data_IF_110896378109
#
_entry.id   IF_110896378109
#
_cell.length_a   1.000
_cell.length_b   1.000
_cell.length_c   1.000
_cell.angle_alpha   90.00
_cell.angle_beta   90.00
_cell.angle_gamma   90.00
#
_symmetry.space_group_name_H-M   'P 1'
#
loop_
_entity.id
_entity.type
_entity.pdbx_description
1 polymer ?
#
# COMPACT_ATOMS: atom_id res chain seq x y z
N UNK A 1 18.75 10.10 -14.70
CA UNK A 1 17.44 10.43 -14.99
C UNK A 1 16.60 9.71 -15.01
N UNK A 2 16.88 8.62 -16.50
CA UNK A 2 15.76 7.14 -16.12
C UNK A 2 15.78 6.18 -15.17
N UNK A 3 17.35 5.45 -14.83
CA UNK A 3 17.27 5.03 -13.79
C UNK A 3 16.64 5.48 -12.30
N UNK A 4 17.00 6.65 -12.38
CA UNK A 4 16.10 7.41 -10.87
C UNK A 4 15.00 7.34 -10.82
N UNK A 5 13.97 7.50 -11.92
CA UNK A 5 12.59 7.32 -12.10
C UNK A 5 12.24 6.25 -11.83
N UNK A 6 12.81 5.01 -12.36
CA UNK A 6 12.70 3.85 -12.10
C UNK A 6 12.86 3.26 -11.25
N UNK A 7 13.87 3.28 -10.68
CA UNK A 7 13.76 3.25 -8.63
C UNK A 7 12.61 3.96 -7.47
N UNK A 8 12.04 5.19 -8.43
CA UNK A 8 11.18 5.52 -7.61
C UNK A 8 9.86 4.72 -8.11
N UNK A 9 9.73 4.19 -9.18
CA UNK A 9 8.45 3.18 -9.38
C UNK A 9 8.74 1.51 -8.95
N UNK A 10 9.87 1.42 -9.18
CA UNK A 10 9.59 -0.50 -8.53
C UNK A 10 11.30 -0.50 -7.12
N UNK A 11 11.94 0.51 -6.73
CA UNK A 11 12.87 0.23 -5.94
C UNK A 11 12.32 0.32 -4.88
N UNK A 12 12.88 0.25 -3.70
CA UNK A 12 12.93 0.44 -2.44
C UNK A 12 14.03 0.89 -1.78
N UNK A 13 13.73 2.05 0.02
CA UNK A 13 14.32 2.73 0.34
C UNK A 13 16.05 1.97 0.27
N UNK A 14 16.40 0.60 0.40
CA UNK A 14 17.51 -0.29 0.24
C UNK A 14 18.19 0.90 -1.01
N UNK A 15 17.16 0.27 -1.89
CA UNK A 15 17.80 0.86 -3.95
C UNK A 15 18.44 2.21 -3.64
N UNK A 16 17.83 3.20 -3.12
CA UNK A 16 17.89 4.29 -3.20
C UNK A 16 18.71 5.13 -2.29
N UNK A 17 18.95 3.97 -1.07
CA UNK A 17 20.20 4.44 -0.89
C UNK A 17 21.46 4.13 -1.42
N UNK A 18 21.73 2.66 -2.19
CA UNK A 18 22.62 2.05 -2.78
C UNK A 18 22.79 3.38 -3.78
N UNK A 19 21.85 3.60 -4.60
CA UNK A 19 21.81 4.79 -5.83
C UNK A 19 22.59 6.23 -5.58
N UNK A 20 22.04 6.63 -3.94
CA UNK A 20 22.38 8.05 -3.65
C UNK A 20 24.10 7.84 -3.39
N UNK A 21 25.08 6.45 -2.45
CA UNK A 21 25.97 6.10 -2.23
C UNK A 21 26.85 5.87 -4.21
N UNK A 22 26.01 5.00 -4.76
CA UNK A 22 27.11 5.43 -6.43
C UNK A 22 26.90 6.58 -6.83
N UNK A 23 25.89 7.41 -6.62
CA UNK A 23 25.96 9.16 -7.61
C UNK A 23 25.51 10.54 -6.71
N UNK A 24 26.00 10.21 -5.67
CA UNK A 24 26.18 11.58 -5.14
C UNK A 24 25.73 12.83 -5.43
N UNK A 25 26.77 13.20 -6.84
CA UNK A 25 26.19 14.29 -7.31
C UNK A 25 24.89 14.51 -8.30
N UNK A 26 24.53 12.93 -8.17
CA UNK A 26 23.41 13.38 -9.12
C UNK A 26 21.99 13.95 -8.30
N UNK A 27 21.73 13.98 -7.06
CA UNK A 27 20.84 14.79 -6.45
C UNK A 27 21.13 16.39 -6.22
N UNK A 28 22.04 16.42 -5.88
CA UNK A 28 22.81 18.33 -5.72
C UNK A 28 22.46 18.41 -7.68
N UNK A 29 22.86 18.17 -8.24
CA UNK A 29 23.27 19.01 -9.65
C UNK A 29 22.09 19.09 -10.39
N UNK A 30 21.68 17.33 -10.63
CA UNK A 30 20.39 16.76 -11.58
C UNK A 30 19.08 17.49 -11.23
N UNK A 31 18.58 16.74 -9.55
CA UNK A 31 17.30 17.13 -9.33
C UNK A 31 17.08 18.32 -8.64
N UNK A 32 18.11 18.72 -8.28
CA UNK A 32 17.56 20.46 -7.61
C UNK A 32 16.76 20.14 -6.49
N UNK A 33 16.13 18.79 -5.56
CA UNK A 33 15.88 18.75 -4.83
C UNK A 33 16.72 18.48 -3.47
N UNK A 34 15.65 18.62 -2.40
CA UNK A 34 16.30 18.29 -0.92
C UNK A 34 16.18 17.13 -0.88
N UNK A 35 17.60 16.49 -0.41
CA UNK A 35 17.48 14.62 -0.26
C UNK A 35 16.10 14.38 1.02
N UNK A 36 16.05 15.35 1.82
CA UNK A 36 15.14 14.87 2.91
C UNK A 36 14.06 14.46 2.01
N UNK A 37 13.36 15.49 1.17
CA UNK A 37 11.95 15.59 0.34
C UNK A 37 11.85 14.39 -0.48
N UNK A 38 12.96 13.57 -0.90
CA UNK A 38 12.74 12.35 -1.80
C UNK A 38 12.66 11.26 -0.85
N UNK A 39 13.94 11.32 0.10
CA UNK A 39 13.63 10.45 1.06
C UNK A 39 11.90 10.08 1.83
N UNK A 40 12.13 10.92 2.27
CA UNK A 40 10.13 11.02 2.54
C UNK A 40 9.44 10.42 1.39
N UNK A 41 9.56 10.80 0.20
CA UNK A 41 8.83 10.11 -0.90
C UNK A 41 8.97 8.96 -0.64
N UNK A 42 10.37 8.29 -1.04
CA UNK A 42 10.91 6.90 -1.44
C UNK A 42 10.37 5.89 -0.52
N UNK A 43 10.26 6.87 1.24
CA UNK A 43 9.39 5.97 2.12
C UNK A 43 7.86 5.69 2.03
N UNK A 44 7.72 6.88 1.71
CA UNK A 44 5.97 6.47 1.17
C UNK A 44 5.59 5.41 0.25
N UNK A 45 6.96 5.39 -1.08
CA UNK A 45 6.49 4.12 -1.66
C UNK A 45 6.65 3.11 -1.68
N UNK A 46 7.86 2.54 -0.62
CA UNK A 46 8.04 2.03 0.26
C UNK A 46 7.08 1.21 1.06
N UNK A 47 6.56 1.38 2.00
CA UNK A 47 5.43 1.24 2.77
C UNK A 47 4.21 1.11 1.94
N UNK A 48 3.96 1.74 0.87
CA UNK A 48 2.42 1.40 -0.04
C UNK A 48 3.08 0.05 -0.78
N UNK A 49 4.26 -0.59 -1.23
CA UNK A 49 4.75 -1.30 -1.37
C UNK A 49 4.69 -2.90 -0.55
N UNK A 50 4.81 -2.57 0.74
CA UNK A 50 4.60 -3.29 1.75
C UNK A 50 3.21 -3.47 1.86
N UNK A 51 2.66 -2.38 1.60
CA UNK A 51 0.88 -3.04 2.27
C UNK A 51 0.19 -3.57 0.99
N UNK A 52 0.87 -3.70 -0.06
CA UNK A 52 0.32 -4.18 -1.13
C UNK A 52 0.17 -5.66 -1.20
N UNK A 53 1.68 -6.19 -0.38
CA UNK A 53 1.67 -7.54 -0.15
C UNK A 53 1.37 -8.24 1.28
N UNK A 54 1.27 -7.67 2.18
CA UNK A 54 0.74 -7.76 3.70
C UNK A 54 -0.13 -6.66 3.97
N UNK A 55 -1.76 -7.11 4.49
CA UNK A 55 -2.72 -6.68 5.31
C UNK A 55 -2.29 -6.92 6.44
N UNK A 56 -1.09 -7.27 7.12
CA UNK A 56 -1.06 -7.04 8.81
C UNK A 56 0.17 -6.61 8.56
N UNK A 57 1.16 -6.21 8.97
CA UNK A 57 2.29 -5.42 9.42
C UNK A 57 2.97 -5.08 10.30
N UNK A 58 3.74 -5.63 10.80
CA UNK A 58 4.71 -5.78 12.02
C UNK A 58 5.37 -4.18 12.45
N UNK A 59 5.02 -3.35 13.09
CA UNK A 59 5.90 -2.15 13.06
C UNK A 59 7.47 -2.47 13.61
N UNK A 60 7.93 -3.24 14.03
CA UNK A 60 9.55 -3.58 13.77
C UNK A 60 10.09 -4.00 12.36
N UNK A 61 9.72 -4.74 12.04
CA UNK A 61 9.83 -5.08 10.26
C UNK A 61 9.66 -3.62 9.68
N UNK A 62 8.53 -2.81 9.87
CA UNK A 62 8.78 -1.82 9.03
C UNK A 62 9.34 -0.57 9.33
N UNK A 63 9.76 -0.79 10.57
CA UNK A 63 11.01 0.32 10.98
C UNK A 63 12.25 0.24 10.57
N UNK A 64 12.44 -1.11 10.55
CA UNK A 64 13.84 -1.64 9.74
C UNK A 64 13.73 -1.22 7.93
N UNK A 65 12.65 -1.81 7.41
CA UNK A 65 12.64 -1.56 5.56
C UNK A 65 12.64 0.13 5.48
N UNK A 66 11.77 0.83 6.47
CA UNK A 66 12.28 2.10 6.66
C UNK A 66 12.97 3.17 6.73
N UNK A 67 14.12 2.20 7.73
CA UNK A 67 15.16 2.61 8.19
C UNK A 67 14.87 4.21 9.59
N UNK A 68 13.72 3.86 9.88
CA UNK A 68 13.15 4.57 10.98
C UNK A 68 12.94 3.91 12.31
N UNK A 69 13.31 4.77 13.51
CA UNK A 69 13.57 3.86 14.78
C UNK A 69 12.08 3.76 15.34
N UNK A 70 12.01 3.13 15.66
CA UNK A 70 10.92 1.55 16.09
C UNK A 70 9.67 2.57 17.30
N UNK A 71 9.95 4.23 17.67
CA UNK A 71 9.10 4.58 18.45
C UNK A 71 8.20 5.94 17.82
N UNK A 72 8.21 6.59 18.60
CA UNK A 72 7.40 8.02 17.73
C UNK A 72 7.61 8.58 16.59
N UNK A 73 8.52 8.53 16.09
CA UNK A 73 8.76 9.25 14.70
C UNK A 73 8.21 7.88 13.64
N UNK A 74 8.06 6.54 14.17
CA UNK A 74 7.20 5.40 12.95
C UNK A 74 5.95 5.80 13.14
N UNK A 75 5.45 6.08 13.94
CA UNK A 75 3.79 6.16 14.29
C UNK A 75 3.71 7.58 13.29
N UNK A 76 4.44 8.59 13.80
CA UNK A 76 4.21 9.95 13.09
C UNK A 76 4.33 9.94 11.41
N UNK A 77 5.26 9.16 10.96
CA UNK A 77 4.92 8.93 10.04
C UNK A 77 4.01 7.90 9.16
N UNK A 78 3.69 7.17 10.04
CA UNK A 78 2.14 5.89 9.67
C UNK A 78 0.96 7.03 9.69
N UNK A 79 1.16 7.94 10.45
CA UNK A 79 -0.11 8.95 10.67
C UNK A 79 -0.12 9.94 9.55
N UNK A 80 1.21 10.57 9.40
CA UNK A 80 1.37 11.26 8.05
C UNK A 80 0.78 10.36 6.68
N UNK A 81 1.23 9.34 6.57
CA UNK A 81 0.87 8.28 4.97
C UNK A 81 -0.81 7.99 5.18
N UNK A 82 -1.40 8.36 6.34
CA UNK A 82 -2.44 7.84 6.25
C UNK A 82 -3.42 9.09 5.71
N UNK A 83 -2.74 10.52 6.50
CA UNK A 83 -3.08 11.78 6.19
C UNK A 83 -3.15 12.37 4.49
N UNK A 84 -2.26 12.19 3.83
CA UNK A 84 -2.23 11.67 2.41
C UNK A 84 -2.77 11.09 1.27
N UNK A 85 -3.43 9.99 2.03
CA UNK A 85 -4.26 8.86 1.73
C UNK A 85 -3.62 7.95 0.93
N UNK A 86 -2.25 7.47 1.24
CA UNK A 86 -1.73 6.91 0.64
C UNK A 86 -2.08 5.20 0.77
N UNK A 87 -2.50 5.08 2.04
CA UNK A 87 -2.64 3.85 3.06
C UNK A 87 -3.75 4.41 3.56
N UNK A 88 -5.00 3.32 4.35
CA UNK A 88 -6.03 3.44 5.26
C UNK A 88 -5.52 1.91 6.10
N UNK A 89 -5.80 2.24 7.55
CA UNK A 89 -5.70 1.23 8.32
C UNK A 89 -5.62 2.14 9.47
N UNK A 90 -5.61 0.98 10.81
CA UNK A 90 -5.20 0.48 11.58
C UNK A 90 -3.84 0.44 12.59
N UNK A 91 -3.44 1.37 13.40
CA UNK A 91 -2.40 0.77 14.52
C UNK A 91 -2.81 -0.01 15.82
N UNK A 92 -2.52 -0.96 15.60
CA UNK A 92 -2.44 -1.89 17.20
C UNK A 92 -1.54 -1.87 17.85
N UNK A 93 -1.46 -0.95 19.05
CA UNK A 93 -0.34 -0.57 19.85
C UNK A 93 0.26 -2.18 20.75
N UNK A 94 -0.63 -2.84 21.26
CA UNK A 94 -0.78 -3.81 21.86
C UNK A 94 0.00 -4.90 21.28
N UNK A 95 -0.41 -5.05 19.87
CA UNK A 95 0.26 -6.00 19.18
C UNK A 95 1.82 -5.74 18.62
N UNK A 96 2.08 -4.64 18.58
CA UNK A 96 2.41 -3.72 17.91
C UNK A 96 2.41 -4.35 16.41
N UNK A 97 1.20 -3.64 15.66
CA UNK A 97 0.93 -4.14 14.31
C UNK A 97 0.24 -3.42 13.72
N UNK A 98 0.34 -2.91 12.27
CA UNK A 98 -0.63 -1.56 11.77
C UNK A 98 -1.46 -2.79 10.65
N UNK A 99 -2.59 -2.95 10.80
CA UNK A 99 -3.70 -2.97 9.89
C UNK A 99 -4.37 -2.60 8.64
N UNK A 100 -3.73 -3.01 7.59
CA UNK A 100 -4.05 -2.33 6.29
C UNK A 100 -5.02 -2.50 6.04
N UNK A 101 -6.24 -1.97 5.42
CA UNK A 101 -7.50 -1.56 4.98
C UNK A 101 -7.32 -1.24 3.58
N UNK A 102 -6.65 -0.36 3.07
CA UNK A 102 -6.85 -0.35 1.45
C UNK A 102 -5.06 0.91 1.75
N UNK A 103 -4.82 0.48 0.55
CA UNK A 103 -3.73 1.42 -0.02
C UNK A 103 -3.68 1.61 -1.42
N UNK A 104 -2.96 2.58 -1.79
CA UNK A 104 -2.80 3.45 -3.29
C UNK A 104 -1.63 2.15 -4.13
N UNK A 105 -1.82 2.01 -4.93
CA UNK A 105 -0.95 0.69 -5.66
C UNK A 105 -0.16 2.01 -6.58
N UNK A 106 1.32 1.75 -6.04
CA UNK A 106 2.57 2.00 -6.76
C UNK A 106 2.58 1.98 -8.34
N UNK A 107 2.29 1.34 -9.10
CA UNK A 107 2.00 1.13 -10.24
C UNK A 107 0.83 0.21 -10.69
N UNK A 108 -0.18 0.47 -11.18
CA UNK A 108 -1.06 0.11 -11.66
C UNK A 108 -1.44 -0.10 -13.42
N UNK A 109 -1.13 -1.70 -13.60
CA UNK A 109 -0.45 -2.19 -14.56
C UNK A 109 -1.80 -3.49 -15.29
N UNK A 110 -1.48 -4.55 -16.01
CA UNK A 110 -2.11 -5.29 -16.64
C UNK A 110 -2.56 -6.41 -15.12
N UNK A 111 -1.69 -6.54 -14.46
CA UNK A 111 -1.76 -7.54 -13.41
C UNK A 111 -2.73 -6.93 -12.54
N UNK A 112 -2.90 -6.03 -12.25
CA UNK A 112 -3.85 -5.11 -10.98
C UNK A 112 -5.17 -4.94 -11.76
N UNK A 113 -5.13 -4.82 -13.34
CA UNK A 113 -6.76 -5.03 -13.94
C UNK A 113 -7.20 -6.38 -14.11
N UNK A 114 -6.32 -7.35 -14.26
CA UNK A 114 -6.97 -8.79 -13.75
C UNK A 114 -7.08 -9.16 -12.97
N UNK A 115 -6.79 -8.68 -11.88
CA UNK A 115 -7.25 -8.59 -10.64
C UNK A 115 -8.56 -8.58 -10.33
N UNK A 116 -8.44 -6.81 -10.79
CA UNK A 116 -9.52 -5.98 -10.28
C UNK A 116 -10.96 -6.99 -11.36
N UNK A 117 -11.15 -7.41 -12.81
CA UNK A 117 -11.77 -7.83 -13.21
C UNK A 117 -12.54 -8.73 -12.09
N UNK A 118 -11.37 -9.93 -11.76
CA UNK A 118 -11.69 -11.41 -11.39
C UNK A 118 -12.33 -10.77 -10.24
N UNK A 119 -11.90 -10.30 -9.10
CA UNK A 119 -12.83 -9.44 -8.38
C UNK A 119 -14.18 -8.71 -8.45
N UNK A 120 -14.42 -8.30 -9.68
CA UNK A 120 -15.68 -7.47 -9.79
C UNK A 120 -16.29 -8.53 -10.13
N UNK A 121 -16.00 -9.50 -11.20
CA UNK A 121 -16.60 -11.06 -11.29
C UNK A 121 -17.43 -11.52 -10.46
N UNK A 122 -16.47 -12.02 -9.30
CA UNK A 122 -16.76 -12.72 -8.27
C UNK A 122 -17.94 -11.87 -7.47
N UNK A 123 -17.84 -10.79 -7.43
CA UNK A 123 -18.66 -9.31 -6.45
C UNK A 123 -20.07 -9.76 -7.67
N UNK A 124 -20.12 -9.83 -8.91
CA UNK A 124 -21.44 -10.36 -9.47
C UNK A 124 -22.24 -11.29 -9.17
N UNK A 125 -21.10 -12.72 -9.44
CA UNK A 125 -21.83 -13.58 -8.99
C UNK A 125 -22.07 -13.81 -7.95
N UNK A 126 -21.67 -13.32 -6.75
CA UNK A 126 -21.91 -13.62 -5.17
C UNK A 126 -23.56 -12.57 -5.50
N UNK A 127 -23.33 -11.22 -6.25
CA UNK A 127 -24.50 -10.78 -5.82
C UNK A 127 -25.85 -11.70 -6.79
N UNK A 128 -25.90 -12.00 -7.89
CA UNK A 128 -26.51 -12.89 -8.19
C UNK A 128 -27.12 -14.03 -7.84
N UNK A 129 -26.49 -14.55 -7.13
CA UNK A 129 -26.74 -16.28 -6.23
C UNK A 129 -27.53 -15.19 -4.61
N UNK A 130 -27.05 -14.54 -4.68
CA UNK A 130 -27.58 -13.84 -3.26
C UNK A 130 -29.33 -13.47 -3.56
N UNK A 131 -29.25 -12.47 -4.93
CA UNK A 131 -30.73 -12.17 -5.16
C UNK A 131 -31.50 -13.69 -5.54
N UNK A 132 -30.83 -14.70 -6.25
CA UNK A 132 -31.54 -15.85 -6.45
C UNK A 132 -32.22 -16.77 -5.23
N UNK A 133 -31.38 -16.70 -4.27
CA UNK A 133 -31.49 -17.10 -3.00
C UNK A 133 -32.83 -16.58 -2.11
N UNK A 134 -32.52 -14.92 -2.28
CA UNK A 134 -33.96 -13.84 -1.57
C UNK A 134 -35.01 -14.29 -2.01
N UNK A 135 -35.12 -14.95 -3.79
CA UNK A 135 -36.50 -14.89 -4.03
C UNK A 135 -36.77 -16.40 -4.13
N UNK A 136 -35.80 -17.02 -3.95
CA UNK A 136 -36.50 -19.11 -3.85
C UNK A 136 -37.07 -18.44 -2.20
N UNK A 137 -36.39 -17.91 -1.33
CA UNK A 137 -37.22 -17.83 -0.21
C UNK A 137 -38.19 -17.16 0.11
N UNK A 138 -38.79 -15.92 -0.50
CA UNK A 138 -39.95 -15.74 -0.98
C UNK A 138 -41.09 -15.99 -1.64
N UNK A 139 -40.65 -17.28 -2.78
CA UNK A 139 -41.69 -18.15 -3.16
C UNK A 139 -41.96 -18.72 -2.48
N UNK A 140 -40.86 -19.98 -1.15
CA UNK A 140 -41.45 -20.45 -0.61
C UNK A 140 -42.18 -19.87 0.96
N UNK A 141 -42.25 -19.27 1.61
CA UNK A 141 -42.97 -17.91 2.06
C UNK A 141 -44.18 -17.78 1.83
N UNK A 142 -44.71 -18.03 0.05
CA UNK A 142 -46.15 -17.38 0.04
C UNK A 142 -46.69 -18.66 -0.72
N UNK A 143 -45.83 -20.07 -0.62
CA UNK A 143 -46.77 -21.13 -0.45
C UNK A 143 -46.57 -22.02 0.09
N UNK A 144 -46.61 -21.17 1.64
CA UNK A 144 -46.60 -21.63 3.01
C UNK A 144 -48.28 -21.02 3.69
N UNK A 145 -48.41 -19.28 3.44
CA UNK A 145 -49.74 -18.68 3.59
C UNK A 145 -50.59 -18.95 2.55
#
# INVERSE_FOLDING_TARGET
MYSALELFISGTLKDYRAFVKAHPEFVGEKLKVEEAVLLKKIRLLTLMSIAENNNVIHLDTLAEELDLSPDDHLEEFIIDAIQVNAISGKLNEMTRTLVVSSFQHRQFGREQWQTLQKRLQTLVNNLKQSHANIHSINQHVDSLA
#
